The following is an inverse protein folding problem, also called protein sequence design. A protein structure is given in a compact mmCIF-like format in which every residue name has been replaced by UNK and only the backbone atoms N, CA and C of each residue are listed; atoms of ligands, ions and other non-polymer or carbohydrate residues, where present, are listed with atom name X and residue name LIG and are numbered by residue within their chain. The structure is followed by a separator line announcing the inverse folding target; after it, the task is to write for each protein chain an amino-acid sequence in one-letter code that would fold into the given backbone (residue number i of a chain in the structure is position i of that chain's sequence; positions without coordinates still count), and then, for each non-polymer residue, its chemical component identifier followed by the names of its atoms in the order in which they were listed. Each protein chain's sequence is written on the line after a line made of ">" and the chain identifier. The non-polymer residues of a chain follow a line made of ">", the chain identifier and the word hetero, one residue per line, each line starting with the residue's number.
data_IF_062221355207
#
_entry.id   IF_062221355207
#
_cell.length_a   1.000
_cell.length_b   1.000
_cell.length_c   1.000
_cell.angle_alpha   90.00
_cell.angle_beta   90.00
_cell.angle_gamma   90.00
#
_symmetry.space_group_name_H-M   'P 1'
#
loop_
_entity.id
_entity.type
_entity.pdbx_description
1 polymer ?
#
# COMPACT_ATOMS: atom_id res chain seq x y z
N UNK A 1 3.12 13.60 12.45
CA UNK A 1 2.56 14.17 11.01
C UNK A 1 3.28 14.73 10.40
N UNK A 2 3.39 14.90 9.22
CA UNK A 2 4.42 15.56 8.02
C UNK A 2 3.96 16.59 7.65
N UNK A 3 2.67 17.01 8.18
CA UNK A 3 2.24 18.30 7.64
C UNK A 3 1.79 18.70 6.10
N UNK A 4 1.94 17.77 5.25
CA UNK A 4 1.60 17.74 4.01
C UNK A 4 0.38 17.39 3.75
N UNK A 5 0.24 17.43 2.61
CA UNK A 5 -1.43 17.90 2.11
C UNK A 5 -1.91 16.17 1.90
N UNK A 6 -2.49 15.34 1.71
CA UNK A 6 -2.62 13.98 1.84
C UNK A 6 -4.39 14.09 0.94
N UNK A 7 -4.10 12.83 0.27
CA UNK A 7 -5.62 12.62 -0.24
C UNK A 7 -5.73 11.36 0.14
N UNK A 8 -6.82 10.94 1.11
CA UNK A 8 -7.88 9.58 1.15
C UNK A 8 -8.96 9.37 0.38
N UNK A 9 -8.81 8.10 -0.15
CA UNK A 9 -9.97 7.44 -1.12
C UNK A 9 -10.68 6.40 -0.25
N UNK A 10 -12.02 6.11 -0.53
CA UNK A 10 -12.51 5.00 0.68
C UNK A 10 -13.11 4.16 -0.49
N UNK A 11 -12.90 2.91 -0.63
CA UNK A 11 -12.85 2.05 -1.98
C UNK A 11 -13.99 2.02 -2.08
N UNK A 12 -15.09 2.10 -1.04
CA UNK A 12 -16.36 1.95 -1.42
C UNK A 12 -17.47 3.07 -1.84
N UNK A 13 -16.72 4.48 -2.34
CA UNK A 13 -16.93 5.48 -2.85
C UNK A 13 -17.08 4.96 -4.45
N UNK A 14 -17.72 5.48 -5.11
CA UNK A 14 -18.61 5.53 -6.79
C UNK A 14 -17.88 6.13 -7.54
N UNK A 15 -17.04 7.48 -7.17
CA UNK A 15 -16.36 8.32 -7.58
C UNK A 15 -14.76 8.22 -8.60
N UNK A 16 -15.05 7.06 -8.14
CA UNK A 16 -13.70 6.79 -8.99
C UNK A 16 -13.29 5.60 -9.17
N UNK A 17 -12.68 5.10 -10.17
CA UNK A 17 -12.73 3.60 -10.60
C UNK A 17 -10.88 3.21 -10.16
N UNK A 18 -11.20 1.38 -10.46
CA UNK A 18 -9.72 0.70 -10.45
C UNK A 18 -8.80 1.43 -11.08
N UNK A 19 -9.00 1.98 -12.14
CA UNK A 19 -8.02 2.84 -13.17
C UNK A 19 -7.50 4.11 -12.69
N UNK A 20 -8.21 4.77 -12.48
CA UNK A 20 -7.87 6.71 -11.51
C UNK A 20 -7.34 6.40 -10.06
N UNK A 21 -7.63 5.24 -9.21
CA UNK A 21 -7.04 4.59 -8.28
C UNK A 21 -5.13 3.93 -8.80
N UNK A 22 -5.73 3.36 -9.92
CA UNK A 22 -4.38 2.88 -10.01
C UNK A 22 -3.38 3.78 -10.56
N UNK A 23 -3.81 4.86 -11.55
CA UNK A 23 -2.66 6.17 -11.90
C UNK A 23 -2.70 6.76 -10.74
N UNK A 24 -3.02 6.70 -9.94
CA UNK A 24 -2.59 7.78 -8.85
C UNK A 24 -1.50 6.99 -8.15
N UNK A 25 -1.83 5.78 -8.04
CA UNK A 25 -0.24 4.89 -7.21
C UNK A 25 1.11 5.11 -7.88
N UNK A 26 0.88 4.57 -9.51
CA UNK A 26 1.84 5.05 -10.19
C UNK A 26 2.31 6.28 -10.29
N UNK A 27 1.24 7.29 -10.07
CA UNK A 27 2.15 8.47 -9.52
C UNK A 27 2.85 9.09 -8.21
N UNK A 28 2.13 8.16 -7.24
CA UNK A 28 2.60 8.52 -5.90
C UNK A 28 4.28 7.76 -5.89
N UNK A 29 3.89 6.38 -6.45
CA UNK A 29 5.69 6.00 -6.75
C UNK A 29 6.54 6.47 -7.60
N UNK A 30 6.50 6.84 -8.53
CA UNK A 30 6.85 7.57 -9.45
C UNK A 30 7.41 9.35 -8.46
N UNK A 31 6.71 9.87 -7.89
CA UNK A 31 7.54 11.29 -7.09
C UNK A 31 7.71 10.55 -5.69
N UNK A 32 7.74 9.78 -5.66
CA UNK A 32 7.90 9.24 -3.93
C UNK A 32 6.88 9.48 -2.95
N UNK A 33 6.01 9.81 -3.22
CA UNK A 33 4.68 9.85 -2.52
C UNK A 33 4.41 8.31 -1.14
N UNK A 34 4.80 9.28 0.22
CA UNK A 34 4.13 7.59 0.90
C UNK A 34 2.95 7.94 0.53
N UNK A 35 2.45 5.86 0.71
CA UNK A 35 1.19 5.63 0.60
C UNK A 35 1.07 4.27 2.13
N UNK A 36 -0.46 4.29 1.98
CA UNK A 36 -0.83 3.68 2.88
C UNK A 36 -2.38 3.76 2.97
N UNK A 37 -2.90 2.16 3.33
CA UNK A 37 -4.07 1.20 2.96
C UNK A 37 -4.55 0.93 4.38
N UNK A 38 -5.78 1.04 4.70
CA UNK A 38 -6.35 0.91 5.89
C UNK A 38 -7.11 -0.34 5.53
N UNK A 39 -7.38 -1.61 6.33
CA UNK A 39 -8.54 -2.74 6.43
C UNK A 39 -9.78 -2.15 7.41
N UNK A 40 -11.08 -2.64 7.28
CA UNK A 40 -11.97 -2.13 8.23
C UNK A 40 -11.95 -3.35 9.17
N UNK A 41 -12.37 -2.84 10.33
CA UNK A 41 -13.39 -3.65 10.72
C UNK A 41 -12.78 -4.11 12.73
N UNK A 42 -13.40 -4.70 13.28
CA UNK A 42 -13.13 -5.38 14.82
C UNK A 42 -11.90 -6.18 14.97
N UNK A 43 -11.00 -6.07 15.48
CA UNK A 43 -9.86 -6.53 16.12
C UNK A 43 -9.74 -8.50 15.66
N UNK A 44 -9.65 -8.82 14.74
CA UNK A 44 -9.37 -10.54 13.99
C UNK A 44 -8.81 -10.22 12.70
N UNK A 45 -8.09 -11.31 12.67
CA UNK A 45 -7.24 -11.28 11.13
C UNK A 45 -8.79 -11.99 10.26
N UNK A 46 -8.28 -11.61 9.10
CA UNK A 46 -9.47 -12.57 8.15
C UNK A 46 -8.51 -13.58 7.76
N UNK A 47 -8.95 -14.85 7.02
CA UNK A 47 -8.74 -16.48 7.00
C UNK A 47 -7.51 -16.21 6.20
N UNK A 48 -7.09 -15.10 5.48
CA UNK A 48 -5.85 -15.21 4.43
C UNK A 48 -4.71 -14.07 5.09
N UNK A 49 -4.74 -13.78 6.25
CA UNK A 49 -3.64 -13.33 6.71
C UNK A 49 -3.89 -12.09 7.35
N UNK A 50 -4.45 -11.40 6.72
CA UNK A 50 -4.42 -9.77 6.73
C UNK A 50 -5.40 -9.15 8.20
N UNK A 51 -4.53 -8.58 8.67
CA UNK A 51 -5.26 -8.40 9.88
C UNK A 51 -5.87 -7.38 9.53
N UNK A 52 -7.55 -6.95 10.31
CA UNK A 52 -8.39 -5.95 10.34
C UNK A 52 -8.25 -5.14 11.57
N UNK A 53 -8.53 -4.19 10.74
CA UNK A 53 -8.30 -2.56 11.65
C UNK A 53 -7.27 -2.19 11.92
N UNK A 54 -6.22 -2.40 10.74
CA UNK A 54 -4.59 -2.45 11.06
C UNK A 54 -4.24 -1.16 9.74
N UNK A 55 -3.60 -0.57 9.39
CA UNK A 55 -2.86 0.43 8.50
C UNK A 55 -1.52 -0.32 8.23
N UNK A 56 -1.49 -0.55 6.54
CA UNK A 56 -0.11 -1.05 5.65
C UNK A 56 0.14 -0.62 4.76
N UNK A 57 1.74 -0.56 4.74
CA UNK A 57 2.75 0.72 3.95
C UNK A 57 2.07 0.19 2.07
N UNK A 58 2.03 1.08 1.38
CA UNK A 58 2.26 0.40 0.03
C UNK A 58 3.53 0.79 -0.68
N UNK A 59 4.44 -0.03 -0.92
CA UNK A 59 5.59 0.24 -0.77
C UNK A 59 5.91 0.20 -2.71
N UNK A 60 5.26 -0.48 -3.12
CA UNK A 60 5.38 -0.44 -4.86
C UNK A 60 3.99 -1.30 -5.74
N UNK A 61 3.98 -0.41 -6.50
CA UNK A 61 3.04 -1.37 -7.47
C UNK A 61 3.93 -1.61 -9.03
N UNK A 62 3.32 -2.65 -9.56
CA UNK A 62 3.78 -3.14 -10.70
C UNK A 62 2.92 -3.44 -11.90
N UNK A 63 3.07 -2.97 -13.42
CA UNK A 63 1.58 -3.68 -14.19
C UNK A 63 2.65 -4.37 -14.93
N UNK A 64 2.21 -5.92 -15.05
CA UNK A 64 2.87 -7.34 -15.31
C UNK A 64 2.10 -7.47 -16.82
N UNK A 65 2.26 -8.65 -17.41
CA UNK A 65 1.63 -9.32 -18.74
C UNK A 65 0.83 -8.21 -19.45
N UNK A 66 1.78 -6.76 -20.03
CA UNK A 66 1.40 -5.71 -20.72
C UNK A 66 0.30 -5.43 -19.72
N UNK A 67 -0.13 -5.25 -18.95
CA UNK A 67 -0.14 -3.73 -17.65
C UNK A 67 -1.98 -4.91 -17.70
N UNK A 68 -2.10 -5.95 -17.65
CA UNK A 68 -3.49 -7.23 -17.30
C UNK A 68 -3.49 -7.57 -15.92
N UNK A 69 -2.20 -7.81 -15.15
CA UNK A 69 -1.89 -7.80 -13.79
C UNK A 69 -1.49 -6.55 -13.89
N UNK A 70 -2.09 -6.16 -12.25
CA UNK A 70 -1.69 -4.78 -11.69
C UNK A 70 -1.42 -5.96 -10.20
N UNK A 71 -0.10 -5.60 -9.36
CA UNK A 71 0.44 -5.82 -8.12
C UNK A 71 0.62 -4.45 -7.83
N UNK A 72 0.18 -4.58 -6.14
CA UNK A 72 0.94 -3.67 -5.12
C UNK A 72 1.73 -4.68 -4.22
N UNK A 73 2.54 -3.80 -3.85
CA UNK A 73 3.17 -4.45 -2.48
C UNK A 73 3.23 -4.17 -1.10
N UNK A 74 2.43 -4.49 -0.33
CA UNK A 74 2.51 -3.94 1.05
C UNK A 74 3.30 -4.63 2.13
N UNK A 75 3.18 -3.42 3.21
CA UNK A 75 3.86 -4.07 4.11
C UNK A 75 3.27 -3.91 5.52
N UNK A 76 3.43 -4.86 6.62
CA UNK A 76 2.88 -4.89 7.92
C UNK A 76 3.77 -4.28 8.72
N UNK A 77 3.51 -3.46 9.17
CA UNK A 77 4.70 -2.66 10.38
C UNK A 77 4.43 -3.57 10.82
N UNK A 78 4.05 -4.63 11.49
CA UNK A 78 4.20 -5.46 12.61
C UNK A 78 5.49 -6.67 11.85
N UNK A 79 6.14 -6.34 11.22
CA UNK A 79 6.69 -7.08 10.27
C UNK A 79 6.22 -8.51 10.19
N UNK A 80 5.01 -9.18 10.08
CA UNK A 80 5.01 -10.66 10.63
C UNK A 80 3.16 -10.19 10.04
N UNK A 81 2.47 -11.53 9.84
CA UNK A 81 1.10 -11.67 8.95
C UNK A 81 1.02 -11.33 7.97
N UNK A 82 1.34 -11.95 6.96
CA UNK A 82 1.16 -11.82 5.59
C UNK A 82 -0.02 -11.88 5.05
N UNK A 83 -0.08 -11.76 3.59
CA UNK A 83 -1.13 -12.25 2.84
C UNK A 83 -0.88 -13.78 2.32
N UNK A 84 -1.90 -15.07 2.24
CA UNK A 84 -1.54 -16.62 1.95
C UNK A 84 -2.28 -16.13 0.35
N UNK A 85 -3.09 -15.30 -0.05
CA UNK A 85 -4.15 -15.55 -1.00
C UNK A 85 -2.86 -15.47 -2.25
N UNK A 86 -3.66 -14.96 -3.64
CA UNK A 86 -2.94 -14.88 -4.90
C UNK A 86 -1.83 -14.11 -4.72
N UNK A 87 -0.27 -14.76 -5.02
CA UNK A 87 0.52 -13.14 -5.18
C UNK A 87 1.41 -13.51 -3.58
N UNK A 88 1.21 -14.12 -3.09
CA UNK A 88 1.61 -14.14 -1.64
C UNK A 88 2.76 -14.85 -2.05
N UNK A 89 3.70 -14.68 -0.59
CA UNK A 89 5.47 -15.19 -1.04
C UNK A 89 5.29 -16.82 -1.24
N UNK A 90 4.15 -17.72 -0.63
CA UNK A 90 4.23 -18.85 -1.09
C UNK A 90 3.06 -19.11 -2.32
N UNK A 91 2.55 -18.70 -2.85
CA UNK A 91 1.81 -18.74 -3.98
C UNK A 91 2.63 -19.18 -5.15
N UNK A 92 1.66 -20.19 -5.61
CA UNK A 92 2.40 -20.97 -6.81
C UNK A 92 1.91 -20.30 -8.45
N UNK A 93 1.21 -19.26 -8.27
CA UNK A 93 1.15 -18.38 -9.40
C UNK A 93 2.53 -17.27 -9.85
N UNK A 94 3.71 -17.28 -9.07
CA UNK A 94 4.31 -16.78 -9.22
C UNK A 94 5.38 -17.82 -10.50
N UNK A 95 5.82 -17.18 -11.59
CA UNK A 95 7.09 -17.57 -12.58
C UNK A 95 8.16 -17.09 -12.29
N UNK A 96 9.13 -17.34 -12.60
CA UNK A 96 10.61 -17.09 -12.66
C UNK A 96 10.83 -15.53 -13.28
N UNK A 97 9.69 -15.17 -14.67
CA UNK A 97 10.09 -13.94 -15.05
C UNK A 97 9.03 -13.03 -14.19
N UNK A 98 8.39 -13.55 -14.06
CA UNK A 98 7.18 -12.54 -13.08
C UNK A 98 7.75 -12.14 -11.40
N UNK A 99 8.93 -13.32 -11.10
CA UNK A 99 9.97 -12.57 -9.88
C UNK A 99 11.04 -11.91 -10.11
N UNK A 100 11.51 -12.00 -11.53
CA UNK A 100 12.60 -11.49 -11.97
C UNK A 100 12.36 -9.77 -12.16
N UNK A 101 11.01 -9.82 -12.70
CA UNK A 101 10.28 -8.28 -12.83
C UNK A 101 10.47 -7.37 -12.18
N UNK A 102 9.61 -7.97 -10.74
CA UNK A 102 9.02 -7.33 -9.71
C UNK A 102 10.06 -7.24 -8.40
N UNK A 103 11.60 -8.23 -8.70
CA UNK A 103 12.25 -8.19 -7.62
C UNK A 103 11.84 -9.15 -6.65
N UNK A 104 11.21 -10.03 -6.69
CA UNK A 104 10.68 -10.79 -5.79
C UNK A 104 11.89 -11.32 -4.54
N UNK A 105 11.81 -11.09 -3.37
CA UNK A 105 12.46 -12.04 -2.64
C UNK A 105 10.82 -12.40 -1.60
N UNK A 106 11.50 -13.91 -0.96
CA UNK A 106 10.67 -14.54 -0.38
C UNK A 106 11.33 -14.20 1.09
N UNK A 107 10.92 -13.55 1.76
CA UNK A 107 11.19 -13.03 3.24
C UNK A 107 10.23 -13.20 4.22
N UNK A 108 10.53 -13.37 5.32
CA UNK A 108 9.07 -13.04 6.76
C UNK A 108 9.49 -11.84 6.98
N UNK A 109 9.12 -10.59 6.47
CA UNK A 109 9.18 -9.68 7.16
C UNK A 109 8.32 -8.73 7.48
N UNK A 110 6.80 -8.99 6.95
CA UNK A 110 5.52 -8.25 6.66
C UNK A 110 5.46 -7.30 5.70
N UNK A 111 6.38 -8.15 4.63
CA UNK A 111 6.06 -7.59 2.98
C UNK A 111 5.42 -8.29 2.08
N UNK A 112 4.37 -8.13 1.54
CA UNK A 112 3.77 -9.24 0.52
C UNK A 112 3.19 -8.27 -0.59
N UNK A 113 2.79 -9.33 -1.87
CA UNK A 113 2.32 -8.97 -2.80
C UNK A 113 1.08 -8.89 -3.20
N UNK A 114 0.20 -8.39 -4.03
CA UNK A 114 -1.25 -8.74 -3.97
C UNK A 114 -1.66 -8.31 -5.05
N UNK A 115 -3.00 -8.91 -5.55
CA UNK A 115 -3.72 -8.33 -6.77
C UNK A 115 -4.22 -6.39 -6.80
N UNK A 116 -4.65 -5.44 -7.47
CA UNK A 116 -5.20 -4.59 -7.17
C UNK A 116 -6.58 -4.85 -6.62
N UNK A 117 -7.20 -6.14 -7.02
CA UNK A 117 -8.65 -6.25 -6.56
C UNK A 117 -9.06 -7.09 -5.56
N UNK A 118 -7.52 -7.89 -5.58
CA UNK A 118 -7.74 -8.38 -3.90
C UNK A 118 -7.65 -7.01 -2.80
N UNK A 119 -7.00 -6.03 -2.93
CA UNK A 119 -6.22 -4.75 -2.12
C UNK A 119 -8.00 -4.14 -1.98
N UNK A 120 -8.55 -3.88 -3.33
CA UNK A 120 -9.98 -2.91 -2.72
C UNK A 120 -11.14 -4.12 -2.43
N UNK A 121 -10.98 -5.46 -1.79
CA UNK A 121 -11.64 -5.96 -1.72
C UNK A 121 -11.71 -6.37 0.10
N UNK A 122 -10.44 -6.30 0.11
CA UNK A 122 -9.90 -6.56 1.64
C UNK A 122 -9.31 -5.64 2.66
N UNK A 123 -9.55 -4.26 1.83
CA UNK A 123 -8.91 -3.12 2.49
C UNK A 123 -10.27 -1.70 2.35
N UNK A 124 -10.31 -0.99 3.11
CA UNK A 124 -11.35 0.02 3.05
C UNK A 124 -10.84 1.24 2.23
N UNK A 125 -9.74 1.48 2.85
CA UNK A 125 -9.15 3.03 2.31
C UNK A 125 -7.90 2.97 1.74
N UNK A 126 -7.52 3.77 1.02
CA UNK A 126 -5.97 4.41 0.28
C UNK A 126 -5.92 5.81 0.96
N UNK A 127 -4.58 6.14 1.36
CA UNK A 127 -4.07 7.59 1.52
C UNK A 127 -3.13 7.56 0.80
N UNK A 128 -2.66 8.70 0.14
CA UNK A 128 -1.33 9.34 -0.87
C UNK A 128 -0.99 11.14 0.35
N UNK A 129 0.14 10.59 0.39
CA UNK A 129 0.57 11.89 1.26
C UNK A 129 1.89 12.57 0.11
N UNK A 130 1.39 13.91 0.01
CA UNK A 130 2.22 14.53 -1.43
C UNK A 130 3.11 15.24 -0.87
N UNK A 131 4.34 14.50 -0.13
CA UNK A 131 5.50 15.34 -0.34
C UNK A 131 6.32 15.70 -0.56
N UNK A 132 6.32 17.12 -1.36
CA UNK A 132 6.81 17.90 -1.67
C UNK A 132 8.44 18.04 -0.75
N UNK A 133 9.26 17.74 -2.06
CA UNK A 133 11.01 17.70 -1.54
C UNK A 133 11.24 18.95 -1.09
N UNK A 134 10.16 19.98 -0.99
CA UNK A 134 10.64 21.24 -0.61
C UNK A 134 10.31 22.10 0.78
N UNK A 135 9.48 20.70 1.17
CA UNK A 135 8.58 21.42 2.50
C UNK A 135 9.56 20.62 3.63
N UNK A 136 10.19 21.49 4.29
CA UNK A 136 10.90 22.12 5.56
C UNK A 136 9.55 21.86 6.71
N UNK A 137 9.23 21.08 7.71
CA UNK A 137 8.73 21.35 9.12
C UNK A 137 9.20 23.06 9.23
N UNK A 138 8.03 23.51 9.50
CA UNK A 138 8.04 24.57 10.49
C UNK A 138 7.84 24.04 11.49
N UNK A 139 9.09 24.22 12.56
CA UNK A 139 8.96 23.34 13.67
C UNK A 139 9.31 25.09 14.60
N UNK A 140 7.89 25.29 14.84
CA UNK A 140 7.84 26.82 15.87
C UNK A 140 8.96 26.61 16.87
N UNK A 141 10.06 26.97 16.85
CA UNK A 141 10.64 27.18 18.26
C UNK A 141 9.90 27.70 19.35
N UNK A 142 9.77 26.62 20.73
CA UNK A 142 9.29 26.46 21.83
C UNK A 142 9.58 27.82 22.68
N UNK A 143 8.93 29.00 22.39
CA UNK A 143 9.48 30.02 22.87
C UNK A 143 9.16 30.03 24.74
N UNK A 144 10.40 30.23 25.34
CA UNK A 144 10.46 29.95 26.86
C UNK A 144 9.31 30.88 27.07
N UNK A 145 8.39 30.59 27.87
CA UNK A 145 7.34 31.50 28.80
C UNK A 145 8.04 32.05 30.56
N UNK A 146 7.54 33.32 30.18
CA UNK A 146 8.70 33.78 31.09
C UNK A 146 8.13 33.57 32.88
#
# INVERSE_FOLDING_TARGET
>A
MTGAPYRHLLFSDKDFTADDMWSMVLEAEREGYPMACGTEGNDHFNERGVVKGHAYSVLQARSLEGGKLRLMQLRNPWGRFEWTGAWSDKSKKWTPALKAEVGFERKDDGCFWMALEDVRTLFADISFVYLHRGWSRACTPLVPIP
#
